data_IF_688382128670
#
_entry.id   IF_688382128670
#
_cell.length_a   1.000
_cell.length_b   1.000
_cell.length_c   1.000
_cell.angle_alpha   90.00
_cell.angle_beta   90.00
_cell.angle_gamma   90.00
#
_symmetry.space_group_name_H-M   'P 1'
#
loop_
_entity.id
_entity.type
_entity.pdbx_description
1 polymer ?
#
# COMPACT_ATOMS: atom_id res chain seq x y z
N UNK A 1 -3.93 32.72 -22.48
CA UNK A 1 -3.02 31.99 -22.10
C UNK A 1 -2.57 30.97 -20.89
N UNK A 2 -2.41 29.56 -21.50
CA UNK A 2 -2.90 28.65 -20.13
C UNK A 2 -1.19 28.34 -19.70
N UNK A 3 -1.25 29.25 -18.33
CA UNK A 3 0.03 28.56 -17.71
C UNK A 3 -0.32 27.22 -17.41
N UNK A 4 0.50 26.62 -17.58
CA UNK A 4 0.68 25.14 -17.91
C UNK A 4 1.71 24.87 -15.92
N UNK A 5 0.64 25.30 -14.88
CA UNK A 5 1.74 24.80 -13.51
C UNK A 5 1.72 23.42 -14.14
N UNK A 6 3.14 23.06 -14.31
CA UNK A 6 3.98 21.96 -14.00
C UNK A 6 3.40 21.58 -12.26
N UNK A 7 2.69 20.27 -12.64
CA UNK A 7 2.24 19.89 -11.06
C UNK A 7 3.05 19.21 -11.09
N UNK A 8 4.42 19.86 -9.90
CA UNK A 8 5.06 19.09 -9.12
C UNK A 8 4.73 17.63 -8.54
N UNK A 9 4.72 16.62 -8.26
CA UNK A 9 4.46 15.31 -8.11
C UNK A 9 5.06 15.33 -7.03
N UNK A 10 4.12 15.59 -5.98
CA UNK A 10 4.76 15.33 -4.39
C UNK A 10 4.40 14.48 -3.61
N UNK A 11 4.85 13.82 -2.91
CA UNK A 11 4.48 12.92 -1.92
C UNK A 11 3.11 12.96 -1.33
N UNK A 12 2.28 12.17 -1.41
CA UNK A 12 1.17 12.21 -0.95
C UNK A 12 0.95 12.08 0.78
N UNK A 13 2.17 11.74 1.48
CA UNK A 13 2.57 11.38 3.06
C UNK A 13 2.92 13.09 3.37
N UNK A 14 4.27 13.24 2.84
CA UNK A 14 5.14 15.04 3.56
C UNK A 14 5.02 15.90 1.98
N UNK A 15 4.20 15.98 1.09
CA UNK A 15 4.45 16.50 0.38
C UNK A 15 5.42 17.64 -0.23
N UNK A 16 6.18 16.27 0.03
CA UNK A 16 7.99 16.98 -0.44
C UNK A 16 8.24 16.45 -2.39
N UNK A 17 9.00 17.15 -2.77
CA UNK A 17 9.07 16.53 -4.58
C UNK A 17 10.17 15.80 -4.61
N UNK A 18 11.01 15.50 -3.58
CA UNK A 18 12.15 14.60 -3.87
C UNK A 18 12.47 13.19 -4.05
N UNK A 19 12.68 12.83 -5.40
CA UNK A 19 12.60 11.64 -5.85
C UNK A 19 11.55 10.51 -5.95
N UNK A 20 10.37 10.99 -6.37
CA UNK A 20 9.03 10.49 -6.05
C UNK A 20 9.19 9.15 -7.25
N UNK A 21 8.57 7.97 -6.62
CA UNK A 21 8.20 6.87 -6.92
C UNK A 21 6.69 6.69 -6.65
N UNK A 22 5.52 6.62 -8.04
CA UNK A 22 4.27 6.39 -8.11
C UNK A 22 4.57 4.70 -8.03
N UNK A 23 3.26 4.61 -7.06
CA UNK A 23 2.72 3.34 -7.01
C UNK A 23 1.34 3.18 -7.53
N UNK A 24 1.35 2.24 -8.70
CA UNK A 24 0.43 2.09 -9.27
C UNK A 24 -0.89 1.28 -8.99
N UNK A 25 -0.86 0.81 -8.45
CA UNK A 25 -1.78 0.17 -7.45
C UNK A 25 -2.68 0.65 -6.27
N UNK A 26 -1.90 1.67 -5.94
CA UNK A 26 -2.82 2.82 -4.85
C UNK A 26 -2.66 4.19 -5.43
N UNK A 27 -2.12 4.38 -6.61
CA UNK A 27 -2.15 5.27 -7.74
C UNK A 27 -1.65 6.60 -6.93
N UNK A 28 -1.01 6.58 -6.08
CA UNK A 28 -0.11 7.78 -5.16
C UNK A 28 1.76 8.03 -5.51
N UNK A 29 1.95 8.73 -5.21
CA UNK A 29 3.37 9.51 -5.28
C UNK A 29 3.90 9.23 -4.15
N UNK A 30 4.85 8.67 -3.63
CA UNK A 30 5.72 8.57 -2.63
C UNK A 30 7.03 9.17 -2.72
N UNK A 31 7.58 9.65 -1.59
CA UNK A 31 8.98 10.40 -1.40
C UNK A 31 9.57 8.70 -1.67
N UNK A 32 11.33 8.27 -1.99
CA UNK A 32 12.01 7.29 -1.77
C UNK A 32 11.83 6.80 0.34
N UNK A 33 11.60 7.20 0.96
CA UNK A 33 11.45 7.03 2.53
C UNK A 33 9.99 6.79 2.63
N UNK A 34 8.79 7.64 1.87
CA UNK A 34 7.55 7.12 2.49
C UNK A 34 7.14 5.78 1.31
N UNK A 35 7.57 5.28 0.42
CA UNK A 35 8.12 4.10 -0.37
C UNK A 35 7.93 3.08 0.33
N UNK A 36 8.82 3.25 1.17
CA UNK A 36 9.77 1.81 1.39
C UNK A 36 8.13 1.24 2.60
N UNK A 37 8.14 2.51 3.48
CA UNK A 37 7.18 2.29 4.34
C UNK A 37 6.42 1.68 4.47
N UNK A 38 5.35 2.57 2.83
CA UNK A 38 4.14 1.87 2.25
C UNK A 38 4.44 0.60 2.07
N UNK A 39 5.32 0.10 1.12
CA UNK A 39 5.68 -1.39 0.92
C UNK A 39 5.81 -2.27 2.33
N UNK A 40 6.37 -1.76 3.28
CA UNK A 40 6.28 -2.59 4.52
C UNK A 40 4.63 -2.66 5.11
N UNK A 41 3.72 -1.51 5.02
CA UNK A 41 3.06 -1.71 5.18
C UNK A 41 1.56 -2.93 4.38
N UNK A 42 1.73 -2.66 3.52
CA UNK A 42 1.52 -3.47 1.84
C UNK A 42 1.61 -5.13 2.48
N UNK A 43 2.91 -4.72 2.85
CA UNK A 43 3.31 -6.50 3.08
C UNK A 43 2.34 -6.93 4.51
N UNK A 44 2.59 -6.41 5.18
CA UNK A 44 1.84 -5.95 6.50
C UNK A 44 0.24 -6.89 6.79
N UNK A 45 -0.19 -5.88 5.78
CA UNK A 45 -2.04 -6.11 5.42
C UNK A 45 -1.65 -7.49 4.83
N UNK A 46 -1.32 -8.11 3.69
CA UNK A 46 -1.04 -9.12 3.12
C UNK A 46 -0.86 -10.54 4.23
N UNK A 47 -0.03 -10.12 4.75
CA UNK A 47 0.58 -11.16 6.16
C UNK A 47 -0.70 -11.48 7.01
N UNK A 48 -1.46 -10.49 7.00
CA UNK A 48 -2.72 -10.18 8.19
C UNK A 48 -3.48 -11.34 7.61
N UNK A 49 -3.82 -10.63 6.33
CA UNK A 49 -5.26 -11.50 5.26
C UNK A 49 -5.01 -13.11 5.30
N UNK A 50 -3.48 -13.05 4.99
CA UNK A 50 -3.02 -14.77 4.67
C UNK A 50 -3.70 -15.67 6.03
N UNK A 51 -3.07 -15.15 6.79
CA UNK A 51 -3.10 -15.23 8.40
C UNK A 51 -4.56 -15.39 8.76
N UNK A 52 -5.86 -14.20 8.68
CA UNK A 52 -7.04 -14.51 8.83
C UNK A 52 -7.35 -15.52 8.04
N UNK A 53 -7.36 -15.58 6.61
CA UNK A 53 -7.85 -17.17 5.93
C UNK A 53 -7.46 -18.45 6.39
N UNK A 54 -6.38 -18.41 6.82
CA UNK A 54 -5.32 -19.95 7.14
C UNK A 54 -6.69 -20.22 8.49
N UNK A 55 -6.41 -19.41 9.57
CA UNK A 55 -7.86 -19.66 10.84
C UNK A 55 -9.16 -19.23 10.37
N UNK A 56 -9.54 -19.11 9.12
CA UNK A 56 -11.20 -19.04 9.25
C UNK A 56 -10.74 -20.85 8.21
N UNK A 57 -9.92 -21.23 7.50
CA UNK A 57 -9.96 -22.39 7.19
C UNK A 57 -9.99 -23.27 7.82
N UNK A 58 -9.86 -23.44 8.51
CA UNK A 58 -8.99 -23.91 10.02
C UNK A 58 -10.21 -24.44 11.21
N UNK A 59 -10.91 -23.07 10.97
CA UNK A 59 -11.78 -23.27 11.85
C UNK A 59 -13.24 -24.38 11.09
N UNK A 60 -13.35 -23.90 9.57
CA UNK A 60 -14.62 -24.46 8.69
C UNK A 60 -14.33 -26.41 8.86
N UNK A 61 -12.84 -26.90 8.94
CA UNK A 61 -12.32 -27.87 8.75
C UNK A 61 -12.89 -28.63 9.95
N UNK A 62 -12.34 -28.06 11.09
CA UNK A 62 -12.98 -28.09 12.53
C UNK A 62 -14.22 -28.76 12.37
N UNK A 63 -15.45 -27.24 11.79
CA UNK A 63 -16.38 -27.96 12.25
C UNK A 63 -17.05 -28.98 10.92
N UNK A 64 -16.81 -29.43 9.77
CA UNK A 64 -17.14 -30.31 9.41
C UNK A 64 -16.33 -31.52 9.22
N UNK A 65 -15.62 -31.48 10.31
CA UNK A 65 -14.79 -32.94 10.86
C UNK A 65 -16.08 -33.45 12.41
N UNK A 66 -16.77 -32.33 12.61
CA UNK A 66 -17.98 -32.81 13.86
C UNK A 66 -19.21 -33.35 13.52
#
# INVERSE_FOLDING_TARGET
MANAAERKTLCSICEKAAGIFTCRGCQKDFCYRHVAEHRQELNKQMDELTTNHDQLQQTIVEQEAQ
#
